data_IF_935511193438
#
_entry.id   IF_935511193438
#
_cell.length_a   1.000
_cell.length_b   1.000
_cell.length_c   1.000
_cell.angle_alpha   90.00
_cell.angle_beta   90.00
_cell.angle_gamma   90.00
#
_symmetry.space_group_name_H-M   'P 1'
#
loop_
_entity.id
_entity.type
_entity.pdbx_description
1 polymer ?
#
# COMPACT_ATOMS: atom_id res chain seq x y z
N UNK A 1 11.40 -15.33 50.17
CA UNK A 1 10.29 -13.87 50.52
C UNK A 1 11.13 -13.18 48.82
N UNK A 2 9.34 -12.58 48.36
CA UNK A 2 9.41 -12.21 46.78
C UNK A 2 9.05 -11.15 47.30
N UNK A 3 10.28 -9.90 47.20
CA UNK A 3 10.19 -8.51 47.57
C UNK A 3 9.54 -7.84 45.95
N UNK A 4 8.49 -8.11 46.28
CA UNK A 4 7.84 -6.94 45.71
C UNK A 4 8.25 -5.98 45.07
N UNK A 5 8.48 -5.47 44.36
CA UNK A 5 9.21 -4.31 43.61
C UNK A 5 8.09 -3.24 43.55
N UNK A 6 7.39 -2.47 44.43
CA UNK A 6 6.20 -1.30 44.17
C UNK A 6 7.04 -0.14 43.33
N UNK A 7 7.17 -0.59 42.05
CA UNK A 7 7.29 0.20 41.08
C UNK A 7 6.48 1.76 41.23
N UNK A 8 7.02 2.84 41.32
CA UNK A 8 6.58 4.46 41.56
C UNK A 8 5.60 4.87 40.97
N UNK A 9 4.71 5.23 41.18
CA UNK A 9 3.34 5.75 40.95
C UNK A 9 3.89 6.80 39.23
N UNK A 10 3.01 5.78 38.45
CA UNK A 10 3.35 6.39 37.35
C UNK A 10 2.62 7.78 37.25
N UNK A 11 3.58 8.56 36.30
CA UNK A 11 3.52 9.99 36.41
C UNK A 11 2.13 10.23 35.58
N UNK A 12 1.17 10.99 35.83
CA UNK A 12 -0.39 11.12 34.75
C UNK A 12 0.09 11.65 33.47
N UNK A 13 0.28 11.25 32.90
CA UNK A 13 0.54 11.23 31.44
C UNK A 13 -0.22 13.08 30.92
N UNK A 14 0.96 13.85 31.05
CA UNK A 14 0.18 15.40 29.91
C UNK A 14 -0.28 15.77 28.99
N UNK A 15 -1.43 16.45 29.26
CA UNK A 15 -2.01 16.96 27.80
C UNK A 15 -1.00 17.13 26.46
N UNK A 16 -0.02 17.93 26.53
CA UNK A 16 1.26 17.69 25.90
C UNK A 16 1.55 16.38 24.98
N UNK A 17 1.55 15.03 25.66
CA UNK A 17 1.79 13.91 25.62
C UNK A 17 0.32 13.27 24.90
N UNK A 18 -0.53 13.85 25.12
CA UNK A 18 -1.71 13.22 24.17
C UNK A 18 -1.57 13.16 22.51
N UNK A 19 -2.20 12.16 21.92
CA UNK A 19 -2.21 12.50 20.45
C UNK A 19 -3.09 13.10 20.13
N UNK A 20 -3.13 14.56 20.51
CA UNK A 20 -4.29 15.31 19.92
C UNK A 20 -3.41 16.52 18.87
N UNK A 21 -4.56 16.98 17.91
CA UNK A 21 -4.27 18.01 16.80
C UNK A 21 -3.64 19.17 17.54
N UNK A 22 -2.91 19.86 16.66
CA UNK A 22 -2.57 21.57 17.22
C UNK A 22 -4.03 21.93 17.21
N UNK A 23 -4.91 22.02 16.30
CA UNK A 23 -6.72 22.90 16.54
C UNK A 23 -7.17 22.05 17.74
N UNK A 24 -7.16 21.04 17.79
CA UNK A 24 -7.86 20.43 19.26
C UNK A 24 -6.70 21.08 20.44
N UNK A 25 -5.91 20.86 20.32
CA UNK A 25 -5.29 21.91 22.07
C UNK A 25 -5.45 22.98 21.88
N UNK A 26 -5.15 23.74 21.15
CA UNK A 26 -6.17 25.34 21.19
C UNK A 26 -7.54 25.57 21.43
N UNK A 27 -8.51 24.20 20.98
CA UNK A 27 -9.70 24.80 21.43
C UNK A 27 -10.06 24.45 23.05
N UNK A 28 -9.41 23.29 23.87
CA UNK A 28 -8.89 23.26 24.68
C UNK A 28 -8.85 24.31 25.69
N UNK A 29 -7.37 24.85 25.48
CA UNK A 29 -6.58 26.00 25.81
C UNK A 29 -7.72 27.03 25.66
N UNK A 30 -8.30 27.19 24.83
CA UNK A 30 -9.49 28.30 24.75
C UNK A 30 -10.95 28.35 25.35
N UNK A 31 -11.31 27.22 25.67
CA UNK A 31 -12.32 26.61 26.62
C UNK A 31 -12.00 26.88 27.82
N UNK A 32 -10.45 26.74 28.40
CA UNK A 32 -9.91 27.05 29.73
C UNK A 32 -9.84 28.19 30.17
N UNK A 33 -9.73 29.13 28.81
CA UNK A 33 -9.53 30.83 29.22
C UNK A 33 -10.69 30.82 29.49
N UNK A 34 -11.83 30.52 28.79
CA UNK A 34 -13.20 31.27 29.00
C UNK A 34 -14.18 30.62 30.08
N UNK A 35 -13.33 29.90 30.88
CA UNK A 35 -13.88 28.83 32.00
C UNK A 35 -13.33 29.65 33.21
N UNK A 36 -12.29 30.11 33.10
CA UNK A 36 -11.53 30.67 34.04
C UNK A 36 -12.01 32.43 34.23
N UNK A 37 -11.98 32.94 32.79
CA UNK A 37 -12.70 34.04 32.24
C UNK A 37 -14.36 34.85 33.27
N UNK A 38 -15.05 33.86 32.79
CA UNK A 38 -16.00 33.37 33.41
C UNK A 38 -16.76 33.59 34.62
N UNK A 39 -15.60 33.18 35.56
CA UNK A 39 -15.08 33.12 37.46
C UNK A 39 -16.01 31.63 37.71
N UNK A 40 -16.40 30.76 36.80
CA UNK A 40 -16.82 28.91 36.71
C UNK A 40 -16.08 28.84 37.71
N UNK A 41 -14.67 28.61 37.60
CA UNK A 41 -13.47 28.23 38.34
C UNK A 41 -13.46 28.47 40.03
N UNK A 42 -13.39 30.05 40.25
CA UNK A 42 -13.71 30.69 41.16
C UNK A 42 -14.56 30.30 42.21
N UNK A 43 -15.64 29.93 41.17
CA UNK A 43 -17.32 29.77 41.89
C UNK A 43 -17.38 28.27 42.66
N UNK A 44 -16.75 27.21 41.44
CA UNK A 44 -16.36 26.11 42.06
C UNK A 44 -15.24 25.94 42.68
N UNK A 45 -14.54 26.45 42.88
CA UNK A 45 -13.26 26.74 44.08
C UNK A 45 -14.05 26.95 45.66
N UNK A 46 -14.61 28.13 45.48
CA UNK A 46 -15.57 28.37 47.22
C UNK A 46 -16.64 27.49 47.28
N UNK A 47 -17.56 26.39 46.30
CA UNK A 47 -17.69 25.64 46.88
C UNK A 47 -17.41 24.49 47.48
N UNK A 48 -16.37 24.41 46.98
CA UNK A 48 -15.53 22.88 47.33
C UNK A 48 -14.41 23.21 48.79
N UNK A 49 -13.83 24.52 48.89
CA UNK A 49 -13.52 25.27 50.13
C UNK A 49 -14.38 25.56 51.26
N UNK A 50 -15.87 25.80 51.09
CA UNK A 50 -17.23 25.80 51.51
C UNK A 50 -17.43 24.07 52.51
N UNK A 51 -17.78 23.46 51.26
CA UNK A 51 -18.25 22.05 51.58
C UNK A 51 -17.23 21.29 52.88
N UNK A 52 -15.73 21.44 52.23
CA UNK A 52 -14.66 20.95 53.02
C UNK A 52 -14.66 21.93 54.37
N UNK A 53 -14.89 23.04 55.07
CA UNK A 53 -14.83 23.81 55.50
C UNK A 53 -16.31 22.98 56.72
N UNK A 54 -17.50 23.45 55.97
CA UNK A 54 -18.63 22.62 56.81
C UNK A 54 -18.16 21.21 57.27
N UNK A 55 -17.41 20.02 56.61
CA UNK A 55 -17.59 18.82 56.94
C UNK A 55 -16.43 18.61 57.91
N UNK A 56 -17.40 17.17 58.78
CA UNK A 56 -16.99 16.59 60.25
C UNK A 56 -14.87 16.81 59.86
N UNK A 57 -14.33 16.15 58.58
CA UNK A 57 -13.28 16.05 58.09
C UNK A 57 -12.17 17.27 58.39
N UNK A 58 -12.87 18.67 58.21
CA UNK A 58 -12.02 19.51 58.76
C UNK A 58 -11.49 19.49 60.40
N UNK A 59 -12.61 18.91 61.18
CA UNK A 59 -12.48 18.52 62.97
C UNK A 59 -11.24 17.77 62.98
N UNK A 60 -11.56 16.46 62.21
CA UNK A 60 -10.64 15.41 62.40
C UNK A 60 -9.00 15.65 61.84
N UNK A 61 -8.88 16.53 60.57
CA UNK A 61 -7.70 16.79 60.61
C UNK A 61 -7.22 18.43 61.61
N UNK A 62 -8.17 18.90 62.04
CA UNK A 62 -7.47 19.73 63.29
C UNK A 62 -7.06 18.75 64.19
N UNK A 63 -7.92 18.03 64.97
CA UNK A 63 -7.19 16.78 65.96
C UNK A 63 -6.21 16.08 65.67
N UNK A 64 -5.89 15.94 64.53
CA UNK A 64 -4.36 15.28 63.99
C UNK A 64 -3.29 16.29 64.10
N UNK A 65 -4.11 17.59 63.40
CA UNK A 65 -2.77 18.30 63.57
C UNK A 65 -2.21 18.65 64.74
N UNK A 66 -3.27 18.63 66.09
CA UNK A 66 -3.17 19.24 67.57
C UNK A 66 -2.20 18.26 67.91
N UNK A 67 -2.91 16.73 67.45
CA UNK A 67 -2.20 15.28 68.38
C UNK A 67 -0.53 15.51 68.07
N UNK A 68 -0.64 15.73 66.56
CA UNK A 68 0.86 15.74 66.21
C UNK A 68 2.00 16.86 66.94
N UNK A 69 0.95 18.38 66.84
CA UNK A 69 1.82 19.38 67.47
C UNK A 69 2.13 18.90 69.06
N UNK A 70 1.22 17.99 69.61
CA UNK A 70 1.95 18.02 71.23
C UNK A 70 2.70 17.33 71.40
N UNK A 71 2.54 16.04 70.09
CA UNK A 71 3.69 15.03 70.82
C UNK A 71 4.91 15.27 70.00
N UNK A 72 5.49 16.30 69.34
CA UNK A 72 6.38 17.10 68.63
C UNK A 72 7.01 17.88 69.72
N UNK A 73 6.08 18.92 70.54
CA UNK A 73 6.38 19.55 71.54
C UNK A 73 6.91 18.85 73.10
N UNK A 74 6.07 17.96 73.24
CA UNK A 74 7.19 16.89 74.19
C UNK A 74 7.87 16.12 73.97
N UNK A 75 8.58 16.11 72.53
CA UNK A 75 9.89 15.74 72.42
C UNK A 75 10.77 16.86 71.98
N UNK A 76 10.57 17.83 71.90
CA UNK A 76 11.82 18.74 72.12
C UNK A 76 11.13 20.19 72.15
N UNK A 77 10.69 20.48 73.69
CA UNK A 77 10.09 21.59 74.02
C UNK A 77 11.38 22.60 73.97
N UNK A 78 12.57 22.90 74.11
CA UNK A 78 13.34 23.46 73.79
C UNK A 78 13.33 24.39 72.66
N UNK A 79 13.37 23.89 71.63
CA UNK A 79 12.94 24.09 70.30
C UNK A 79 11.80 24.40 69.57
N UNK A 80 10.82 24.28 70.08
CA UNK A 80 9.48 24.71 70.16
C UNK A 80 8.76 25.69 71.56
N UNK A 81 9.20 26.36 72.45
CA UNK A 81 8.41 27.06 73.68
C UNK A 81 9.65 27.93 73.49
N UNK A 82 11.06 27.66 72.97
CA UNK A 82 11.75 28.85 73.67
C UNK A 82 11.54 30.31 72.80
N UNK A 83 11.40 29.75 71.38
CA UNK A 83 11.35 30.58 70.12
C UNK A 83 10.39 31.40 70.05
N UNK A 84 10.35 32.51 69.64
CA UNK A 84 9.06 33.32 69.12
C UNK A 84 8.19 32.33 68.55
N UNK A 85 6.60 32.53 69.07
CA UNK A 85 5.51 31.87 68.58
C UNK A 85 5.43 31.79 67.10
N UNK A 86 5.84 32.54 66.25
CA UNK A 86 5.99 32.82 65.01
C UNK A 86 6.77 31.59 64.43
N UNK A 87 7.82 31.72 64.82
CA UNK A 87 9.01 30.94 64.66
C UNK A 87 8.66 29.30 65.18
N UNK A 88 8.64 29.22 66.03
CA UNK A 88 7.96 27.68 66.71
C UNK A 88 7.03 27.15 65.72
N UNK A 89 6.00 28.29 65.12
CA UNK A 89 4.72 27.64 64.69
C UNK A 89 5.45 27.23 63.00
N UNK A 90 6.54 27.80 62.20
CA UNK A 90 6.92 27.48 61.50
C UNK A 90 7.28 26.40 61.29
N UNK A 91 8.31 26.23 62.43
CA UNK A 91 9.03 24.73 62.57
C UNK A 91 7.84 24.00 62.69
N UNK A 92 7.17 23.39 64.13
CA UNK A 92 5.96 22.64 63.20
C UNK A 92 5.14 22.16 62.59
N UNK A 93 5.08 23.51 61.29
CA UNK A 93 4.55 23.21 59.88
C UNK A 93 5.68 22.20 59.14
N UNK A 94 7.07 23.16 59.39
CA UNK A 94 7.62 22.24 58.18
C UNK A 94 7.96 20.78 59.12
N UNK A 95 8.04 20.28 60.30
CA UNK A 95 7.55 19.02 60.83
C UNK A 95 6.84 18.23 60.56
N UNK A 96 5.53 19.08 60.64
CA UNK A 96 4.18 18.09 60.15
C UNK A 96 4.04 17.86 58.72
N UNK A 97 4.62 18.68 57.72
CA UNK A 97 5.06 18.79 56.17
C UNK A 97 5.77 17.18 55.94
N UNK A 98 6.79 16.86 56.80
CA UNK A 98 7.63 15.90 56.40
C UNK A 98 7.13 14.71 57.39
N UNK A 99 5.73 14.91 58.28
CA UNK A 99 5.72 13.58 58.95
C UNK A 99 4.31 13.50 58.22
N UNK A 100 4.22 13.88 56.99
CA UNK A 100 2.81 13.22 56.42
C UNK A 100 1.45 13.43 57.13
N UNK A 101 1.37 14.70 57.83
CA UNK A 101 0.14 14.80 58.65
C UNK A 101 -1.16 15.49 57.30
N UNK A 102 -0.55 16.01 56.16
CA UNK A 102 -1.44 16.18 55.51
C UNK A 102 -2.25 15.33 54.32
N UNK A 103 -1.30 14.42 54.47
CA UNK A 103 -1.71 13.33 53.15
C UNK A 103 -2.55 12.71 53.27
N UNK A 104 -3.50 12.45 54.16
CA UNK A 104 -5.04 12.11 54.88
C UNK A 104 -6.10 13.35 54.06
N UNK A 105 -6.02 14.63 54.35
CA UNK A 105 -6.28 15.54 54.09
C UNK A 105 -6.55 16.02 52.64
N UNK A 106 -5.49 15.79 52.03
CA UNK A 106 -5.12 16.08 50.25
C UNK A 106 -6.14 15.01 49.76
N UNK A 107 -5.90 13.66 50.33
CA UNK A 107 -6.92 13.33 49.72
C UNK A 107 -8.21 12.66 49.52
N UNK A 108 -8.70 13.82 51.25
CA UNK A 108 -10.59 14.06 51.10
C UNK A 108 -10.52 15.09 50.51
N UNK A 109 -9.61 16.10 50.12
CA UNK A 109 -9.58 17.36 49.31
C UNK A 109 -9.72 16.45 48.13
N UNK A 110 -8.77 15.76 47.56
CA UNK A 110 -9.04 15.61 45.51
C UNK A 110 -10.55 14.39 45.66
N UNK A 111 -10.92 13.92 46.94
CA UNK A 111 -12.27 13.45 46.74
C UNK A 111 -13.82 14.58 46.66
N UNK A 112 -13.53 15.67 47.21
CA UNK A 112 -14.50 16.65 46.61
C UNK A 112 -14.14 17.53 45.59
N UNK A 113 -12.94 17.66 45.01
CA UNK A 113 -12.47 17.74 43.81
C UNK A 113 -13.07 16.93 42.39
N UNK A 114 -13.41 15.28 42.99
CA UNK A 114 -13.91 14.39 41.65
C UNK A 114 -15.22 14.35 41.98
N UNK A 115 -16.11 15.05 42.99
CA UNK A 115 -17.35 15.24 42.97
C UNK A 115 -18.15 16.45 42.45
N UNK A 116 -16.73 17.61 41.81
CA UNK A 116 -17.40 18.67 41.25
C UNK A 116 -17.00 18.71 39.51
N UNK A 117 -15.96 17.53 39.29
CA UNK A 117 -15.32 17.51 37.93
C UNK A 117 -16.72 17.53 36.92
N UNK A 118 -17.51 16.54 37.26
CA UNK A 118 -18.79 16.54 36.19
C UNK A 118 -19.38 17.77 36.32
N UNK A 119 -19.72 18.33 36.87
CA UNK A 119 -20.02 19.74 36.95
C UNK A 119 -19.28 20.66 36.32
N UNK A 120 -17.72 21.00 36.44
CA UNK A 120 -16.47 21.89 35.44
C UNK A 120 -16.69 21.36 33.91
N UNK A 121 -17.09 20.16 33.98
CA UNK A 121 -17.08 19.12 32.37
C UNK A 121 -18.45 19.78 31.67
N UNK A 122 -19.36 19.77 32.50
CA UNK A 122 -21.08 20.21 31.80
C UNK A 122 -20.61 21.44 31.73
N UNK A 123 -19.63 22.03 32.35
CA UNK A 123 -19.64 23.97 32.31
C UNK A 123 -18.71 23.90 30.92
N UNK A 124 -17.71 23.13 30.99
CA UNK A 124 -16.69 23.59 29.92
C UNK A 124 -17.33 23.18 28.19
N UNK A 125 -18.35 21.88 28.64
CA UNK A 125 -19.13 21.65 27.66
C UNK A 125 -20.25 22.54 26.86
N UNK A 126 -20.61 22.98 27.72
CA UNK A 126 -21.40 24.51 27.81
C UNK A 126 -20.57 25.88 26.71
N UNK A 127 -19.44 26.31 27.49
CA UNK A 127 -18.51 26.83 26.64
C UNK A 127 -18.56 26.24 25.24
N UNK A 128 -18.04 25.17 25.28
CA UNK A 128 -17.69 24.76 23.43
C UNK A 128 -19.03 24.73 22.53
N UNK A 129 -20.19 23.93 23.35
CA UNK A 129 -21.30 24.53 22.48
C UNK A 129 -22.16 26.02 22.24
N UNK A 130 -21.43 27.02 23.26
CA UNK A 130 -21.73 28.43 22.52
C UNK A 130 -20.08 28.51 21.41
N UNK A 131 -19.21 28.39 21.46
CA UNK A 131 -18.36 28.76 20.66
C UNK A 131 -18.51 27.96 19.12
N UNK A 132 -19.18 26.69 18.98
CA UNK A 132 -18.86 25.98 18.17
C UNK A 132 -20.35 25.25 17.22
N UNK A 133 -21.14 25.93 18.73
CA UNK A 133 -23.16 25.84 18.19
C UNK A 133 -23.19 24.63 18.48
N UNK A 134 -24.57 24.25 19.13
CA UNK A 134 -24.90 22.98 20.02
C UNK A 134 -24.87 21.51 18.81
N UNK A 135 -25.25 21.52 17.97
CA UNK A 135 -25.34 20.34 16.66
C UNK A 135 -23.67 19.99 16.47
N UNK A 136 -22.88 20.89 16.79
CA UNK A 136 -21.01 20.21 16.21
C UNK A 136 -20.54 19.57 17.43
N UNK A 137 -20.90 20.52 19.02
CA UNK A 137 -20.49 19.97 20.36
C UNK A 137 -21.22 18.53 20.55
N UNK A 138 -22.33 18.86 20.11
CA UNK A 138 -23.09 17.05 20.22
C UNK A 138 -22.75 16.07 19.24
N UNK A 139 -21.60 16.08 18.30
CA UNK A 139 -21.21 15.36 17.55
C UNK A 139 -19.94 15.01 17.83
N UNK A 140 -19.00 16.12 18.77
CA UNK A 140 -18.00 16.02 19.10
C UNK A 140 -18.33 15.45 20.44
N UNK A 141 -19.08 15.41 21.12
CA UNK A 141 -19.33 14.85 22.37
C UNK A 141 -19.80 12.99 22.33
N UNK A 142 -20.45 12.82 21.29
CA UNK A 142 -20.82 11.45 20.97
C UNK A 142 -19.42 10.75 20.18
N UNK A 143 -18.88 11.13 19.71
CA UNK A 143 -17.62 10.87 19.17
C UNK A 143 -16.75 10.72 20.31
N UNK A 144 -16.24 11.71 21.38
CA UNK A 144 -15.51 11.45 22.88
C UNK A 144 -16.10 10.22 23.53
N UNK A 145 -17.66 9.94 23.39
CA UNK A 145 -18.38 8.87 24.32
C UNK A 145 -17.97 7.79 23.50
N UNK A 146 -17.51 7.41 22.14
CA UNK A 146 -16.78 6.39 21.63
C UNK A 146 -16.22 5.17 21.94
N UNK A 147 -16.97 4.06 22.40
CA UNK A 147 -15.73 3.12 23.59
C UNK A 147 -14.58 3.00 22.89
N UNK A 148 -13.54 2.31 23.40
CA UNK A 148 -12.87 1.23 22.52
C UNK A 148 -12.66 0.17 21.90
N UNK A 149 -13.98 -0.11 22.40
CA UNK A 149 -14.55 -1.25 21.20
C UNK A 149 -15.23 -1.10 20.05
N UNK A 150 -15.66 0.14 20.31
CA UNK A 150 -16.44 0.89 19.10
C UNK A 150 -15.48 1.06 18.16
N UNK A 151 -14.11 1.53 18.51
CA UNK A 151 -13.01 1.91 18.07
C UNK A 151 -12.54 0.50 17.21
N UNK A 152 -12.31 -0.56 17.86
CA UNK A 152 -11.87 -1.61 17.22
C UNK A 152 -12.94 -2.37 16.22
N UNK A 153 -14.16 -2.53 16.29
CA UNK A 153 -14.76 -2.59 15.44
C UNK A 153 -14.82 -1.82 13.90
N UNK A 154 -14.69 -0.24 14.42
CA UNK A 154 -14.64 0.66 12.73
C UNK A 154 -13.39 0.09 12.42
N UNK A 155 -12.17 0.43 12.91
CA UNK A 155 -10.89 -0.17 12.78
C UNK A 155 -10.65 -1.47 11.72
N UNK A 156 -11.64 -2.51 12.43
CA UNK A 156 -11.76 -3.53 12.21
C UNK A 156 -12.55 -3.64 10.57
N UNK A 157 -13.63 -2.98 10.30
CA UNK A 157 -14.21 -2.59 9.20
C UNK A 157 -13.23 -1.97 7.91
N UNK A 158 -12.62 -0.85 8.54
CA UNK A 158 -11.37 -0.01 7.96
C UNK A 158 -10.56 -0.83 7.23
N UNK A 159 -10.13 -2.25 7.96
CA UNK A 159 -9.10 -3.34 7.22
C UNK A 159 -10.09 -4.12 6.21
N UNK A 160 -11.51 -4.65 6.64
CA UNK A 160 -11.98 -5.22 5.94
C UNK A 160 -12.32 -4.77 4.24
N UNK A 161 -13.02 -3.28 4.24
CA UNK A 161 -12.56 -2.66 3.00
C UNK A 161 -11.35 -2.60 2.31
N UNK A 162 -10.42 -1.85 3.09
CA UNK A 162 -8.84 -2.25 2.65
C UNK A 162 -8.86 -3.27 2.51
N UNK A 163 -9.06 -4.94 2.57
CA UNK A 163 -8.11 -5.94 2.30
C UNK A 163 -9.68 -6.26 0.92
N UNK A 164 -10.84 -5.65 1.10
CA UNK A 164 -11.82 -5.59 -0.05
C UNK A 164 -11.54 -5.39 -1.22
N UNK A 165 -10.61 -4.21 -1.12
CA UNK A 165 -10.48 -2.95 -2.42
C UNK A 165 -9.29 -3.85 -2.70
N UNK A 166 -8.39 -4.07 -2.00
CA UNK A 166 -7.11 -5.18 -2.56
C UNK A 166 -6.89 -6.44 -3.30
N UNK A 167 -7.97 -7.36 -2.71
CA UNK A 167 -8.44 -7.93 -3.54
C UNK A 167 -9.00 -7.93 -4.75
N UNK A 168 -9.70 -6.92 -4.59
CA UNK A 168 -10.54 -6.39 -5.95
C UNK A 168 -9.37 -6.15 -7.14
N UNK A 169 -8.88 -5.24 -6.68
CA UNK A 169 -7.21 -4.35 -7.44
C UNK A 169 -6.62 -5.48 -8.24
N UNK A 170 -6.36 -6.52 -7.56
CA UNK A 170 -5.60 -7.98 -7.77
C UNK A 170 -6.61 -8.77 -8.59
N UNK A 171 -7.52 -8.67 -8.80
CA UNK A 171 -8.27 -9.36 -9.26
C UNK A 171 -8.40 -8.57 -10.76
N UNK A 172 -8.63 -7.44 -11.05
CA UNK A 172 -8.27 -6.50 -12.20
C UNK A 172 -7.06 -6.66 -12.85
N UNK A 173 -5.96 -6.95 -11.72
CA UNK A 173 -4.51 -6.85 -12.59
C UNK A 173 -4.26 -8.20 -13.17
N UNK A 174 -5.12 -9.17 -12.32
CA UNK A 174 -4.93 -10.52 -12.93
C UNK A 174 -5.82 -11.04 -14.45
N UNK A 175 -6.33 -10.17 -14.41
CA UNK A 175 -7.01 -10.37 -15.47
C UNK A 175 -6.59 -9.26 -16.98
N UNK A 176 -6.22 -8.39 -16.86
CA UNK A 176 -5.06 -7.55 -17.60
C UNK A 176 -4.21 -8.25 -18.03
N UNK A 177 -3.66 -9.06 -16.90
CA UNK A 177 -2.17 -9.92 -17.28
C UNK A 177 -3.02 -11.06 -18.32
N UNK A 178 -3.43 -11.49 -18.01
CA UNK A 178 -4.20 -12.78 -18.48
C UNK A 178 -4.37 -12.72 -20.62
N UNK A 179 -5.47 -11.27 -20.47
CA UNK A 179 -5.65 -10.87 -21.79
C UNK A 179 -4.42 -10.52 -22.37
N UNK A 180 -2.96 -9.88 -21.45
CA UNK A 180 -1.48 -9.46 -22.48
C UNK A 180 -1.25 -10.94 -22.63
N UNK A 181 -1.21 -11.69 -21.76
CA UNK A 181 -0.95 -12.95 -21.94
C UNK A 181 -1.29 -13.65 -23.26
N UNK A 182 -2.58 -13.91 -23.44
CA UNK A 182 -3.69 -14.26 -24.76
C UNK A 182 -3.65 -13.33 -26.23
N UNK A 183 -3.12 -12.40 -25.72
CA UNK A 183 -2.97 -11.03 -26.82
C UNK A 183 -1.57 -11.41 -27.45
N UNK A 184 -0.33 -11.86 -26.88
CA UNK A 184 1.18 -12.13 -26.69
C UNK A 184 1.10 -13.98 -27.46
N UNK A 185 0.59 -14.65 -27.13
CA UNK A 185 -0.41 -15.89 -27.58
C UNK A 185 -0.60 -15.70 -29.06
N UNK A 186 -1.63 -15.03 -29.30
CA UNK A 186 -2.31 -14.63 -30.37
C UNK A 186 -1.42 -14.49 -31.43
N UNK A 187 -0.45 -13.22 -31.48
CA UNK A 187 0.28 -13.03 -31.82
C UNK A 187 1.57 -13.75 -32.30
N UNK A 188 1.95 -14.01 -31.43
CA UNK A 188 3.00 -15.15 -31.72
C UNK A 188 2.46 -16.68 -32.57
N UNK A 189 1.36 -17.18 -32.70
CA UNK A 189 0.75 -17.71 -33.22
C UNK A 189 0.76 -17.48 -34.67
N UNK A 190 0.13 -16.10 -34.91
CA UNK A 190 0.04 -15.29 -36.12
C UNK A 190 1.33 -15.27 -36.88
N UNK A 191 2.43 -14.79 -36.16
CA UNK A 191 3.57 -14.79 -36.49
C UNK A 191 4.66 -15.99 -36.89
N UNK A 192 3.87 -17.25 -36.41
CA UNK A 192 4.42 -18.58 -36.77
C UNK A 192 3.92 -19.14 -38.16
N UNK A 193 2.30 -18.68 -38.10
CA UNK A 193 1.95 -19.06 -39.20
C UNK A 193 2.37 -17.89 -40.34
N UNK A 194 2.23 -16.95 -40.25
CA UNK A 194 3.09 -16.19 -41.15
C UNK A 194 4.80 -16.31 -41.77
N UNK A 195 5.32 -17.12 -41.12
CA UNK A 195 6.43 -17.74 -41.22
C UNK A 195 6.49 -18.85 -42.06
N UNK A 196 5.62 -20.09 -41.67
CA UNK A 196 5.22 -21.12 -42.46
C UNK A 196 4.51 -20.75 -43.84
N UNK A 197 3.78 -19.95 -44.20
CA UNK A 197 3.39 -19.35 -44.96
C UNK A 197 4.60 -18.41 -46.48
N UNK A 198 5.24 -18.38 -45.51
CA UNK A 198 6.81 -17.33 -45.93
C UNK A 198 7.67 -18.50 -46.81
N UNK A 199 7.74 -19.42 -45.57
CA UNK A 199 8.59 -20.75 -45.70
C UNK A 199 7.79 -21.42 -46.74
N UNK A 200 6.41 -22.17 -47.16
CA UNK A 200 5.82 -22.78 -48.20
C UNK A 200 5.94 -22.00 -49.58
N UNK A 201 5.51 -20.20 -49.55
CA UNK A 201 5.78 -19.79 -50.62
C UNK A 201 7.31 -19.93 -51.28
N UNK A 202 8.63 -19.63 -50.30
CA UNK A 202 10.13 -19.87 -50.79
C UNK A 202 10.18 -21.69 -51.11
N UNK A 203 9.80 -22.12 -50.88
CA UNK A 203 9.62 -23.89 -51.29
C UNK A 203 8.85 -23.83 -52.93
N UNK A 204 7.80 -23.03 -52.67
CA UNK A 204 7.08 -23.30 -54.01
C UNK A 204 7.63 -22.37 -55.15
N UNK A 205 8.51 -21.17 -54.91
CA UNK A 205 9.15 -20.04 -55.63
C UNK A 205 10.53 -21.28 -56.26
N UNK A 206 11.60 -21.73 -55.43
CA UNK A 206 11.87 -22.55 -55.50
C UNK A 206 11.85 -23.82 -56.02
N UNK A 207 10.49 -24.59 -56.33
CA UNK A 207 10.21 -25.51 -57.17
C UNK A 207 9.94 -24.87 -58.38
N UNK A 208 9.00 -24.17 -58.74
CA UNK A 208 8.89 -23.27 -59.87
C UNK A 208 10.38 -22.95 -60.74
N UNK A 209 11.62 -22.87 -60.03
CA UNK A 209 12.70 -22.33 -60.45
C UNK A 209 13.66 -23.65 -60.69
N UNK A 210 13.28 -24.22 -59.81
CA UNK A 210 13.53 -26.18 -60.15
C UNK A 210 13.04 -26.14 -61.50
N UNK A 211 11.81 -26.73 -61.74
CA UNK A 211 11.38 -26.96 -63.00
C UNK A 211 11.64 -25.97 -64.49
N UNK A 212 11.78 -24.95 -64.11
CA UNK A 212 11.95 -24.19 -64.97
C UNK A 212 13.30 -24.42 -65.62
N UNK A 213 14.42 -25.06 -64.81
CA UNK A 213 16.02 -25.07 -65.09
C UNK A 213 15.80 -26.53 -66.02
N UNK A 214 15.00 -27.11 -65.38
CA UNK A 214 14.63 -29.06 -65.69
C UNK A 214 13.82 -28.60 -66.99
N UNK A 215 12.95 -27.67 -67.29
CA UNK A 215 12.87 -27.54 -68.73
C UNK A 215 13.90 -26.39 -69.47
N UNK A 216 14.65 -25.68 -69.02
CA UNK A 216 15.33 -25.33 -70.13
C UNK A 216 16.49 -26.45 -70.54
N UNK A 217 16.81 -27.24 -69.46
CA UNK A 217 17.95 -28.60 -69.98
C UNK A 217 17.24 -29.04 -70.73
N UNK A 218 16.02 -29.23 -70.94
CA UNK A 218 14.92 -30.41 -71.43
C UNK A 218 15.26 -29.70 -73.10
N UNK A 219 14.67 -28.41 -73.30
CA UNK A 219 14.64 -27.71 -74.50
C UNK A 219 16.14 -27.63 -75.33
N UNK A 220 17.19 -27.06 -74.71
CA UNK A 220 18.64 -27.68 -74.85
C UNK A 220 18.92 -28.98 -75.49
N UNK A 221 18.88 -30.18 -74.53
CA UNK A 221 18.89 -31.63 -74.91
C UNK A 221 17.51 -31.79 -76.08
N UNK A 222 16.66 -31.10 -76.14
CA UNK A 222 16.22 -31.49 -77.31
C UNK A 222 16.66 -30.53 -78.83
N UNK A 223 17.32 -29.59 -78.94
CA UNK A 223 18.22 -28.77 -79.69
C UNK A 223 19.19 -29.60 -80.13
N UNK A 224 20.03 -30.28 -79.21
CA UNK A 224 20.97 -30.91 -79.61
C UNK A 224 20.69 -32.39 -80.35
N UNK A 225 19.65 -33.14 -80.12
CA UNK A 225 19.14 -34.25 -80.57
C UNK A 225 18.66 -33.58 -82.23
N UNK A 226 17.97 -32.95 -82.44
CA UNK A 226 17.66 -32.01 -83.82
C UNK A 226 19.07 -31.16 -84.88
N UNK A 227 20.01 -30.99 -84.26
CA UNK A 227 21.04 -30.68 -84.78
C UNK A 227 21.90 -32.17 -84.71
N UNK A 228 21.55 -33.21 -84.28
CA UNK A 228 22.52 -34.77 -84.58
C UNK A 228 21.37 -35.12 -86.14
N UNK A 229 20.25 -34.86 -86.08
CA UNK A 229 19.15 -35.20 -86.77
C UNK A 229 19.72 -34.15 -87.88
N UNK A 230 19.86 -33.38 -87.95
CA UNK A 230 20.17 -32.87 -89.50
C UNK A 230 21.67 -33.05 -90.09
N UNK A 231 22.53 -33.47 -88.87
CA UNK A 231 23.87 -33.84 -89.90
C UNK A 231 23.79 -35.65 -89.98
N UNK A 232 22.86 -36.27 -89.68
CA UNK A 232 22.65 -37.83 -90.14
C UNK A 232 21.54 -37.45 -91.81
N UNK A 233 21.07 -35.94 -91.66
CA UNK A 233 20.16 -36.19 -92.85
C UNK A 233 20.93 -35.93 -93.85
N UNK A 234 22.19 -34.92 -93.28
CA UNK A 234 23.04 -34.46 -94.82
C UNK A 234 23.96 -35.28 -95.12
N UNK A 235 24.04 -36.48 -94.31
CA UNK A 235 25.07 -37.60 -94.29
C UNK A 235 24.50 -38.62 -95.31
N UNK A 236 23.12 -38.96 -94.75
CA UNK A 236 22.13 -39.70 -95.65
C UNK A 236 22.10 -39.15 -97.15
N UNK A 237 21.45 -38.10 -97.77
CA UNK A 237 21.33 -37.07 -98.83
C UNK A 237 22.76 -37.08 -99.53
N UNK A 238 24.03 -37.20 -99.11
CA UNK A 238 25.21 -37.54 -99.35
C UNK A 238 25.75 -38.78 -99.96
N UNK A 239 25.03 -39.71 -99.09
CA UNK A 239 25.23 -41.19 -99.94
C UNK A 239 23.93 -41.27 -101.14
N UNK A 240 22.75 -41.19 -101.11
CA UNK A 240 21.81 -40.87 -102.03
C UNK A 240 22.54 -40.38 -103.25
N UNK A 241 22.54 -39.07 -103.26
CA UNK A 241 23.78 -38.85 -104.53
C UNK A 241 25.06 -39.76 -104.84
N UNK A 242 25.42 -40.40 -103.87
CA UNK A 242 26.38 -41.23 -104.62
C UNK A 242 25.95 -42.68 -105.51
N UNK A 243 24.86 -43.05 -104.57
CA UNK A 243 23.99 -44.52 -105.37
C UNK A 243 23.30 -44.31 -106.75
N UNK A 244 22.45 -42.64 -106.83
CA UNK A 244 22.39 -42.36 -107.98
C UNK A 244 23.07 -41.82 -109.08
N UNK A 245 24.42 -41.93 -108.72
CA UNK A 245 25.58 -41.55 -109.63
C UNK A 245 26.12 -42.70 -109.96
N UNK A 246 26.09 -43.68 -109.22
CA UNK A 246 26.33 -45.32 -109.64
C UNK A 246 25.64 -45.56 -110.22
N UNK A 247 24.00 -45.70 -110.13
CA UNK A 247 23.02 -46.33 -111.08
C UNK A 247 23.13 -45.48 -112.58
N UNK A 248 23.31 -44.02 -112.78
CA UNK A 248 23.45 -43.46 -113.70
C UNK A 248 24.36 -43.93 -114.76
N UNK A 249 25.69 -44.41 -113.52
CA UNK A 249 27.14 -45.49 -114.50
C UNK A 249 26.84 -47.17 -114.74
N UNK A 250 25.67 -47.23 -114.31
CA UNK A 250 25.57 -48.75 -114.67
C UNK A 250 24.57 -48.66 -116.30
N UNK A 251 23.44 -47.94 -116.01
CA UNK A 251 22.81 -47.82 -117.37
C UNK A 251 23.39 -47.36 -118.40
N UNK A 252 23.93 -46.71 -118.33
CA UNK A 252 25.42 -46.31 -119.37
C UNK A 252 26.07 -47.61 -120.19
N UNK A 253 26.05 -48.34 -118.40
CA UNK A 253 27.33 -49.67 -118.95
C UNK A 253 25.75 -50.46 -119.99
N UNK A 254 24.67 -50.79 -119.66
CA UNK A 254 24.13 -51.01 -119.96
C UNK A 254 23.36 -50.89 -121.31
N UNK A 255 23.31 -49.72 -122.10
CA UNK A 255 23.02 -48.89 -123.38
C UNK A 255 24.29 -49.65 -124.07
N UNK A 256 25.35 -49.45 -123.75
CA UNK A 256 26.47 -49.86 -124.34
C UNK A 256 26.63 -51.45 -124.91
N UNK A 257 26.00 -52.24 -123.80
CA UNK A 257 26.08 -53.95 -124.40
C UNK A 257 24.78 -54.15 -124.95
N UNK A 258 23.45 -53.34 -125.28
CA UNK A 258 22.73 -53.61 -126.03
C UNK A 258 22.82 -52.94 -127.35
N UNK A 259 23.85 -52.23 -127.74
CA UNK A 259 24.36 -52.11 -128.88
C UNK A 259 25.69 -53.02 -130.04
N UNK A 260 25.66 -54.03 -128.92
CA UNK A 260 26.96 -54.91 -129.25
C UNK A 260 26.17 -56.12 -129.46
N UNK A 261 24.96 -56.09 -129.33
CA UNK A 261 23.85 -57.97 -129.51
C UNK A 261 23.32 -57.62 -130.99
N UNK A 262 23.30 -56.96 -131.70
CA UNK A 262 22.20 -56.59 -132.87
C UNK A 262 23.32 -56.45 -134.06
N UNK A 263 24.63 -56.59 -134.19
CA UNK A 263 25.36 -57.55 -135.12
C UNK A 263 25.81 -58.87 -135.55
#
# INVERSE_FOLDING_TARGET
MNGEWELPPRKKPKISELPLSSAQRASIDSMLHTFKKKGEFDTLRKKMFQQYNESAKRGMFEASLRAFTAQEIDRDPLKYLKPDRRIAAALLEGSAARGDVYGKTEQDIDTYIDQYMQIAEQALRGIRADEVGGEQANVEYRNGLKSDGAYAEEAGLRRQEREAKYKEDQKKRAKREAQEQKKKELEMLKKKQEALMKETTRLQTEQKRRAEREAWKAAEKERDRERIRKINEDRELAKKKLEDEKKAEQEERERRLKEHAEQ
#
